data_IF_533067961265
#
_entry.id   IF_533067961265
#
_cell.length_a   1.000
_cell.length_b   1.000
_cell.length_c   1.000
_cell.angle_alpha   90.00
_cell.angle_beta   90.00
_cell.angle_gamma   90.00
#
_symmetry.space_group_name_H-M   'P 1'
#
loop_
_entity.id
_entity.type
_entity.pdbx_description
1 polymer ?
#
# COMPACT_ATOMS: atom_id res chain seq x y z
N UNK A 1 17.92 35.49 -7.23
CA UNK A 1 16.93 34.85 -6.54
C UNK A 1 16.20 34.00 -7.75
N UNK A 2 15.76 34.79 -8.97
CA UNK A 2 15.13 34.03 -9.66
C UNK A 2 15.53 32.96 -10.24
N UNK A 3 16.92 33.10 -10.62
CA UNK A 3 17.67 32.32 -11.82
C UNK A 3 17.78 30.95 -11.13
N UNK A 4 18.26 31.63 -9.28
CA UNK A 4 18.28 30.09 -8.53
C UNK A 4 17.19 29.42 -8.78
N UNK A 5 16.20 30.14 -8.45
CA UNK A 5 15.00 29.16 -8.41
C UNK A 5 14.58 28.46 -9.76
N UNK A 6 14.41 28.79 -10.83
CA UNK A 6 14.34 28.01 -12.46
C UNK A 6 15.40 27.39 -11.88
N UNK A 7 16.64 27.13 -11.51
CA UNK A 7 17.38 26.14 -11.24
C UNK A 7 17.32 25.22 -10.62
N UNK A 8 16.90 25.44 -9.20
CA UNK A 8 16.31 24.45 -8.34
C UNK A 8 15.08 23.56 -8.75
N UNK A 9 14.19 24.11 -9.79
CA UNK A 9 12.78 23.60 -10.32
C UNK A 9 13.51 22.76 -10.91
N UNK A 10 14.35 22.87 -12.37
CA UNK A 10 14.61 22.37 -12.99
C UNK A 10 15.13 20.83 -12.62
N UNK A 11 16.15 21.43 -11.60
CA UNK A 11 16.90 19.80 -10.72
C UNK A 11 15.31 19.09 -10.32
N UNK A 12 14.59 19.49 -9.65
CA UNK A 12 13.57 18.88 -8.98
C UNK A 12 12.65 18.01 -9.89
N UNK A 13 12.06 18.46 -11.34
CA UNK A 13 11.88 18.24 -12.12
C UNK A 13 12.21 16.53 -12.53
N UNK A 14 13.25 16.52 -12.80
CA UNK A 14 14.77 15.86 -13.54
C UNK A 14 15.15 14.79 -11.77
N UNK A 15 14.35 14.93 -10.71
CA UNK A 15 14.84 13.78 -9.54
C UNK A 15 13.62 12.92 -9.98
N UNK A 16 13.99 11.81 -9.49
CA UNK A 16 12.75 10.42 -10.37
C UNK A 16 12.58 10.30 -8.90
N UNK A 17 10.87 10.03 -8.66
CA UNK A 17 10.15 10.00 -7.27
C UNK A 17 10.60 8.47 -6.79
N UNK A 18 11.16 7.50 -7.18
CA UNK A 18 11.50 6.15 -6.63
C UNK A 18 13.09 6.70 -5.68
N UNK A 19 13.16 8.00 -5.51
CA UNK A 19 14.72 8.53 -4.16
C UNK A 19 14.12 8.26 -3.47
N UNK A 20 12.80 9.17 -3.10
CA UNK A 20 11.93 9.29 -2.52
C UNK A 20 11.21 8.13 -1.33
N UNK A 21 11.58 6.94 -2.36
CA UNK A 21 10.73 5.85 -1.39
C UNK A 21 11.83 5.65 -0.37
N UNK A 22 11.20 4.92 1.07
CA UNK A 22 12.16 4.24 2.23
C UNK A 22 12.65 2.82 1.37
N UNK A 23 13.94 2.16 1.57
CA UNK A 23 14.38 1.17 1.44
C UNK A 23 14.37 0.10 1.82
N UNK A 24 13.67 0.46 3.12
CA UNK A 24 13.06 -0.82 4.34
C UNK A 24 11.67 -1.06 4.31
N UNK A 25 10.23 -0.62 3.36
CA UNK A 25 8.82 -0.79 3.25
C UNK A 25 8.85 -2.20 2.70
N UNK A 26 9.53 -3.15 2.52
CA UNK A 26 9.56 -4.76 2.89
C UNK A 26 8.95 -5.15 4.02
N UNK A 27 10.17 -4.61 4.72
CA UNK A 27 10.05 -5.28 6.27
C UNK A 27 9.08 -4.79 6.70
N UNK A 28 8.06 -3.51 6.58
CA UNK A 28 6.85 -3.29 7.19
C UNK A 28 5.60 -3.64 6.76
N UNK A 29 5.78 -5.18 5.92
CA UNK A 29 4.26 -5.55 5.47
C UNK A 29 3.75 -6.08 6.60
N UNK A 30 4.18 -6.69 7.25
CA UNK A 30 3.80 -7.58 8.62
C UNK A 30 2.34 -6.29 9.00
N UNK A 31 3.07 -5.11 9.69
CA UNK A 31 3.00 -4.10 10.20
C UNK A 31 1.62 -3.63 9.61
N UNK A 32 1.31 -4.06 7.84
CA UNK A 32 0.16 -3.04 7.16
C UNK A 32 -0.84 -3.99 6.91
N UNK A 33 -0.18 -5.37 7.00
CA UNK A 33 -1.31 -6.41 6.59
C UNK A 33 -2.79 -6.33 6.82
N UNK A 34 -2.82 -6.00 8.30
CA UNK A 34 -4.86 -5.42 8.28
C UNK A 34 -4.91 -4.32 8.40
N UNK A 35 -4.02 -3.22 8.12
CA UNK A 35 -4.11 -1.75 8.09
C UNK A 35 -4.94 -1.41 7.21
N UNK A 36 -5.24 -0.46 8.06
CA UNK A 36 -7.20 0.02 7.16
C UNK A 36 -6.13 1.85 7.28
N UNK A 37 -5.40 2.04 7.15
CA UNK A 37 -5.12 3.30 6.96
C UNK A 37 -4.62 3.69 5.76
N UNK A 38 -5.17 4.95 5.52
CA UNK A 38 -5.59 5.49 4.26
C UNK A 38 -4.76 6.60 3.62
N UNK A 39 -3.35 6.23 3.75
CA UNK A 39 -1.90 7.56 3.55
C UNK A 39 -1.99 6.98 2.14
N UNK A 40 -2.08 7.42 1.48
CA UNK A 40 -2.10 6.98 -0.19
C UNK A 40 -0.70 6.58 -0.80
N UNK A 41 0.27 7.47 -0.60
CA UNK A 41 1.66 6.89 -1.10
C UNK A 41 2.35 5.74 -0.16
N UNK A 42 1.75 5.35 0.94
CA UNK A 42 2.58 4.44 1.74
C UNK A 42 1.43 3.47 1.24
N UNK A 43 0.39 3.54 0.90
CA UNK A 43 -0.44 2.31 0.21
C UNK A 43 -0.22 2.19 -0.89
N UNK A 44 0.50 2.57 -1.86
CA UNK A 44 0.38 2.68 -3.08
C UNK A 44 2.08 1.49 -3.07
N UNK A 45 3.06 2.30 -2.47
CA UNK A 45 4.16 1.15 -2.12
C UNK A 45 4.32 -0.13 -1.48
N UNK A 46 3.78 -0.13 -0.34
CA UNK A 46 3.42 -0.89 0.44
C UNK A 46 2.91 -2.25 -0.51
N UNK A 47 1.62 -1.36 -1.00
CA UNK A 47 0.92 -2.59 -1.99
C UNK A 47 1.78 -3.10 -3.06
N UNK A 48 2.78 -2.55 -3.57
CA UNK A 48 3.83 -2.53 -4.50
C UNK A 48 4.48 -3.71 -3.86
N UNK A 49 4.84 -3.51 -2.64
CA UNK A 49 6.19 -4.14 -2.10
C UNK A 49 5.45 -5.67 -1.98
N UNK A 50 3.99 -5.43 -1.41
CA UNK A 50 3.13 -6.58 -1.09
C UNK A 50 2.79 -8.08 -2.29
N UNK A 51 3.11 -7.24 -3.54
CA UNK A 51 2.45 -7.63 -4.46
C UNK A 51 3.92 -9.07 -5.24
N UNK A 52 4.76 -7.89 -5.14
CA UNK A 52 6.37 -8.27 -5.42
C UNK A 52 6.63 -9.91 -4.49
N UNK A 53 5.89 -9.64 -3.14
CA UNK A 53 6.34 -11.17 -2.05
C UNK A 53 5.20 -11.84 -2.07
N UNK A 54 5.67 -13.21 -2.52
CA UNK A 54 5.22 -14.42 -3.07
C UNK A 54 4.13 -14.94 -1.58
N UNK A 55 4.53 -14.33 -0.15
CA UNK A 55 4.58 -14.93 0.95
C UNK A 55 2.83 -14.03 1.45
N UNK A 56 2.48 -13.11 0.36
CA UNK A 56 0.79 -12.61 0.67
C UNK A 56 -0.12 -12.61 -0.46
N UNK A 57 -1.27 -13.05 -0.13
CA UNK A 57 -2.29 -12.57 -0.65
C UNK A 57 -3.20 -11.56 -0.50
N UNK A 58 -3.37 -11.06 -1.91
CA UNK A 58 -4.42 -9.36 -1.90
C UNK A 58 -5.71 -9.77 -1.30
N UNK A 59 -6.57 -8.93 -0.43
CA UNK A 59 -7.81 -9.48 -0.77
C UNK A 59 -7.98 -8.11 -0.66
N UNK A 60 -9.19 -7.99 -1.69
CA UNK A 60 -9.93 -6.39 -1.63
C UNK A 60 -11.58 -6.51 -1.22
N UNK A 61 -11.83 -5.08 -0.50
CA UNK A 61 -12.84 -4.98 -0.26
C UNK A 61 -13.31 -3.78 0.44
N UNK A 62 -14.29 -3.68 1.48
CA UNK A 62 -14.71 -2.29 1.86
C UNK A 62 -14.43 -2.03 3.45
N UNK A 63 -15.91 -1.99 4.24
CA UNK A 63 -15.72 -2.18 5.57
C UNK A 63 -16.24 -3.41 6.18
N UNK A 64 -16.23 -4.11 5.24
CA UNK A 64 -15.99 -5.62 6.08
C UNK A 64 -14.75 -6.01 6.11
N UNK A 65 -13.64 -5.71 5.65
CA UNK A 65 -12.16 -6.14 5.77
C UNK A 65 -12.01 -5.44 7.54
N UNK A 66 -13.09 -4.42 7.46
CA UNK A 66 -12.43 -3.75 9.25
C UNK A 66 -13.11 -4.09 10.57
N UNK A 67 -13.92 -5.21 10.16
CA UNK A 67 -14.42 -5.54 11.30
C UNK A 67 -13.95 -7.04 12.00
N UNK A 68 -13.97 -6.54 13.75
CA UNK A 68 -13.58 -6.95 14.83
C UNK A 68 -13.86 -8.33 14.50
N UNK A 69 -13.74 -9.49 14.76
CA UNK A 69 -14.67 -10.71 15.02
C UNK A 69 -13.47 -11.99 14.77
N UNK A 70 -13.37 -12.67 15.42
CA UNK A 70 -12.71 -14.25 16.14
C UNK A 70 -12.47 -14.50 15.00
N UNK A 71 -13.62 -14.57 14.00
CA UNK A 71 -13.67 -15.16 12.13
C UNK A 71 -13.22 -14.81 11.62
N UNK A 72 -12.76 -13.59 11.41
CA UNK A 72 -11.75 -12.74 10.52
C UNK A 72 -10.58 -13.49 9.88
N UNK A 73 -10.92 -13.39 8.33
CA UNK A 73 -9.77 -14.67 7.88
C UNK A 73 -7.88 -14.30 8.06
N UNK A 74 -7.81 -13.41 8.45
CA UNK A 74 -6.16 -12.85 8.82
C UNK A 74 -6.17 -13.40 10.26
N UNK A 75 -7.46 -13.72 11.11
CA UNK A 75 -6.83 -14.71 12.39
C UNK A 75 -6.54 -16.45 12.13
N UNK A 76 -7.91 -16.97 11.32
CA UNK A 76 -8.15 -17.97 11.30
C UNK A 76 -6.64 -18.57 10.40
N UNK A 77 -6.09 -17.68 9.52
CA UNK A 77 -5.12 -18.28 8.48
C UNK A 77 -3.74 -17.74 8.96
N UNK A 78 -4.01 -16.80 10.23
CA UNK A 78 -2.06 -16.64 11.09
C UNK A 78 -1.54 -18.15 11.21
N UNK A 79 -0.31 -18.04 10.52
CA UNK A 79 1.06 -19.61 10.24
C UNK A 79 0.21 -19.80 9.25
N UNK A 80 0.02 -19.84 8.73
CA UNK A 80 -0.02 -20.58 7.32
C UNK A 80 0.35 -20.55 6.50
N UNK A 81 0.64 -20.93 4.81
CA UNK A 81 1.51 -20.83 4.01
C UNK A 81 1.54 -19.61 3.01
N UNK A 82 0.74 -18.39 3.46
CA UNK A 82 0.76 -16.95 3.15
C UNK A 82 -0.24 -15.94 3.52
N UNK A 83 -0.18 -15.05 3.73
CA UNK A 83 -0.46 -14.17 4.88
C UNK A 83 -1.78 -13.37 3.97
N UNK A 84 -2.87 -13.14 4.20
CA UNK A 84 -3.76 -12.64 3.36
C UNK A 84 -3.57 -10.54 4.10
N UNK A 85 -3.27 -10.05 2.54
CA UNK A 85 -3.16 -8.34 2.99
C UNK A 85 -4.32 -7.71 2.54
N UNK A 86 -4.50 -6.88 3.67
CA UNK A 86 -6.27 -6.26 3.13
C UNK A 86 -5.76 -5.21 2.34
N UNK A 87 -6.39 -5.14 1.87
CA UNK A 87 -6.63 -4.00 0.49
C UNK A 87 -7.78 -3.22 0.60
N UNK A 88 -8.13 -1.87 1.43
CA UNK A 88 -9.31 -1.44 1.27
C UNK A 88 -10.18 -0.70 2.33
N UNK A 89 -10.47 0.27 1.93
CA UNK A 89 -11.64 1.03 3.77
C UNK A 89 -12.64 1.04 3.75
N UNK A 90 -13.78 1.60 4.72
CA UNK A 90 -14.78 2.29 4.18
C UNK A 90 -15.01 3.17 3.39
N UNK A 91 -15.71 2.47 2.42
CA UNK A 91 -15.90 3.60 1.09
C UNK A 91 -15.57 3.14 0.04
N UNK A 92 -14.56 2.21 -0.05
CA UNK A 92 -13.53 1.65 -1.15
C UNK A 92 -14.64 0.78 -2.11
N UNK A 93 -15.29 1.36 -3.09
CA UNK A 93 -15.89 0.55 -4.10
C UNK A 93 -15.35 0.46 -5.24
N UNK A 94 -15.90 0.31 -5.99
CA UNK A 94 -15.08 -0.98 -7.37
C UNK A 94 -13.98 0.28 -8.36
N UNK A 95 -14.68 1.69 -8.54
CA UNK A 95 -13.93 2.55 -9.18
C UNK A 95 -12.43 2.69 -8.38
N UNK A 96 -12.75 3.04 -7.08
CA UNK A 96 -11.24 3.08 -6.11
C UNK A 96 -10.57 1.79 -6.23
N UNK A 97 -10.68 0.96 -6.13
CA UNK A 97 -10.28 -0.35 -6.45
C UNK A 97 -9.62 -0.74 -8.04
N UNK A 98 -10.62 -0.57 -9.03
CA UNK A 98 -10.18 -0.46 -10.23
C UNK A 98 -8.29 0.71 -10.05
N UNK A 99 -9.08 2.06 -9.59
CA UNK A 99 -7.68 2.91 -9.88
C UNK A 99 -6.41 2.51 -8.63
N UNK A 100 -6.72 1.63 -8.07
CA UNK A 100 -5.73 0.80 -7.05
C UNK A 100 -4.98 0.08 -7.61
N UNK A 101 -5.37 -0.96 -8.46
CA UNK A 101 -4.84 -2.18 -9.23
C UNK A 101 -4.33 -1.38 -10.68
N UNK A 102 -4.53 0.07 -11.41
CA UNK A 102 -3.76 0.30 -11.98
C UNK A 102 -3.03 1.48 -11.78
N UNK A 103 -3.07 1.39 -10.89
CA UNK A 103 -1.50 2.59 -10.14
C UNK A 103 -0.44 1.76 -9.84
N UNK A 104 -1.03 0.00 -9.41
CA UNK A 104 0.08 -1.01 -9.40
C UNK A 104 1.31 -1.24 -10.24
#
# INVERSE_FOLDING_TARGET
AFLASILLFGIFIILPAKWFVPPHIANQLPKYQVSTDSDMLKGQYVQEAMIKDPHYYPVYGSSELNKEDPFQPAILLKGHTKNLFYVGTGGSTDLIQLMTLGAQ
#
